data_IF_341862541404
#
_entry.id   IF_341862541404
#
_cell.length_a   1.000
_cell.length_b   1.000
_cell.length_c   1.000
_cell.angle_alpha   90.00
_cell.angle_beta   90.00
_cell.angle_gamma   90.00
#
_symmetry.space_group_name_H-M   'P 1'
#
loop_
_entity.id
_entity.type
_entity.pdbx_description
1 polymer ?
#
# COMPACT_ATOMS: atom_id res chain seq x y z
N UNK A 1 -41.53 6.24 2.39
CA UNK A 1 -41.91 4.79 2.45
C UNK A 1 -40.73 3.90 2.70
N UNK A 2 -40.38 3.50 3.56
CA UNK A 2 -39.37 2.78 3.84
C UNK A 2 -38.86 2.51 5.19
N UNK A 3 -38.19 1.29 5.48
CA UNK A 3 -37.20 1.36 6.69
C UNK A 3 -35.92 1.62 6.79
N UNK A 4 -35.16 2.61 7.01
CA UNK A 4 -33.93 3.23 7.37
C UNK A 4 -32.81 3.19 8.27
N UNK A 5 -32.02 3.28 7.88
CA UNK A 5 -30.75 3.33 9.17
C UNK A 5 -30.29 4.71 9.11
N UNK A 6 -30.21 5.20 10.38
CA UNK A 6 -29.71 6.91 10.13
C UNK A 6 -28.61 6.69 11.74
N UNK A 7 -27.67 7.56 11.06
CA UNK A 7 -26.26 7.77 11.88
C UNK A 7 -26.30 9.48 12.20
N UNK A 8 -26.23 9.32 13.99
CA UNK A 8 -26.95 11.02 14.48
C UNK A 8 -26.19 11.09 15.54
N UNK A 9 -25.22 11.63 14.88
CA UNK A 9 -23.98 12.85 15.59
C UNK A 9 -24.58 13.37 16.59
N UNK A 10 -23.55 12.89 17.68
CA UNK A 10 -24.67 13.95 19.49
C UNK A 10 -23.31 14.79 19.94
N UNK A 11 -22.41 14.64 18.82
CA UNK A 11 -20.78 15.68 19.41
C UNK A 11 -20.93 16.89 18.86
N UNK A 12 -20.39 17.92 19.32
CA UNK A 12 -20.19 19.43 18.16
C UNK A 12 -20.00 18.94 17.04
N UNK A 13 -21.18 19.78 16.71
CA UNK A 13 -21.76 20.29 15.12
C UNK A 13 -21.63 21.65 14.86
N UNK A 14 -20.60 21.87 14.06
CA UNK A 14 -20.39 23.03 12.60
C UNK A 14 -21.46 22.90 12.00
N UNK A 15 -22.30 24.13 11.75
CA UNK A 15 -24.38 24.29 11.38
C UNK A 15 -23.89 24.30 9.96
N UNK A 16 -22.75 24.77 9.63
CA UNK A 16 -22.25 25.38 8.20
C UNK A 16 -22.17 24.21 7.18
N UNK A 17 -21.55 23.24 8.03
CA UNK A 17 -20.69 21.95 7.37
C UNK A 17 -21.76 21.06 7.08
N UNK A 18 -22.90 21.49 7.69
CA UNK A 18 -24.44 20.65 7.21
C UNK A 18 -24.68 20.80 6.00
N UNK A 19 -24.41 20.40 4.92
CA UNK A 19 -25.07 20.28 3.76
C UNK A 19 -26.15 19.24 3.75
N UNK A 20 -26.97 19.39 2.31
CA UNK A 20 -27.82 18.21 2.04
C UNK A 20 -26.88 17.02 1.84
N UNK A 21 -26.10 16.81 1.13
CA UNK A 21 -24.88 15.53 0.87
C UNK A 21 -24.70 15.19 2.51
N UNK A 22 -24.10 16.09 3.40
CA UNK A 22 -23.92 15.13 4.93
C UNK A 22 -24.67 15.08 5.07
N UNK A 23 -26.33 14.93 5.13
CA UNK A 23 -27.08 14.42 5.97
C UNK A 23 -27.76 13.42 5.14
N UNK A 24 -27.73 13.78 3.86
CA UNK A 24 -27.86 12.50 3.14
C UNK A 24 -27.13 10.98 3.27
N UNK A 25 -25.47 11.38 3.71
CA UNK A 25 -24.59 10.68 4.00
C UNK A 25 -24.76 10.07 5.19
N UNK A 26 -25.75 10.38 6.34
CA UNK A 26 -25.95 9.47 7.18
C UNK A 26 -27.19 8.77 7.42
N UNK A 27 -27.36 8.50 6.09
CA UNK A 27 -28.82 7.92 6.53
C UNK A 27 -28.18 6.36 4.92
N UNK A 28 -29.19 5.33 5.07
CA UNK A 28 -28.85 4.32 4.65
C UNK A 28 -30.36 3.78 3.89
N UNK A 29 -30.62 4.39 2.79
CA UNK A 29 -32.49 3.85 2.73
C UNK A 29 -32.16 2.28 2.30
N UNK A 30 -34.06 2.00 2.80
CA UNK A 30 -34.38 1.45 2.75
C UNK A 30 -33.62 -0.36 3.32
N UNK A 31 -32.98 -0.03 3.95
CA UNK A 31 -32.04 -1.11 4.79
C UNK A 31 -32.38 -0.76 6.48
N UNK A 32 -32.36 -1.94 7.35
CA UNK A 32 -32.11 -2.03 8.63
C UNK A 32 -31.40 -2.48 9.38
N UNK A 33 -30.49 -1.95 10.04
CA UNK A 33 -28.89 -2.22 9.96
C UNK A 33 -28.76 -2.42 11.79
N UNK A 34 -28.86 -3.24 12.24
CA UNK A 34 -28.49 -3.82 13.36
C UNK A 34 -27.52 -4.07 13.92
N UNK A 35 -26.99 -3.97 15.01
CA UNK A 35 -24.74 -3.90 15.09
C UNK A 35 -24.93 -5.95 14.91
N UNK A 36 -25.75 -6.61 15.59
CA UNK A 36 -25.59 -8.10 15.68
C UNK A 36 -25.79 -8.85 14.05
N UNK A 37 -26.47 -7.95 13.20
CA UNK A 37 -26.21 -8.63 11.90
C UNK A 37 -25.20 -8.35 11.04
N UNK A 38 -24.00 -7.42 11.79
CA UNK A 38 -23.55 -6.57 10.88
C UNK A 38 -22.33 -7.08 9.73
N UNK A 39 -22.47 -7.48 8.71
CA UNK A 39 -21.07 -8.31 7.87
C UNK A 39 -20.12 -6.99 8.07
N UNK A 40 -19.06 -6.96 6.73
CA UNK A 40 -18.05 -6.64 6.09
C UNK A 40 -18.79 -5.59 5.03
N UNK A 41 -20.01 -6.08 4.81
CA UNK A 41 -20.54 -5.28 3.43
C UNK A 41 -20.37 -4.02 3.35
N UNK A 42 -20.28 -2.94 2.49
CA UNK A 42 -20.26 -1.23 2.40
C UNK A 42 -22.16 -1.48 1.86
N UNK A 43 -22.75 -0.72 2.44
CA UNK A 43 -24.06 -0.05 1.62
C UNK A 43 -24.23 1.44 1.35
N UNK A 44 -24.78 1.23 0.20
CA UNK A 44 -24.91 2.65 -0.41
C UNK A 44 -25.55 4.12 0.54
N UNK A 45 -25.40 5.40 0.87
CA UNK A 45 -25.64 6.04 1.77
C UNK A 45 -27.15 6.86 0.53
N UNK A 46 -27.96 7.30 1.00
CA UNK A 46 -28.40 8.41 0.66
C UNK A 46 -27.96 9.51 -0.47
N UNK A 47 -26.52 9.61 0.18
CA UNK A 47 -25.94 10.60 -0.81
C UNK A 47 -25.05 9.94 -1.80
N UNK A 48 -25.75 9.49 -2.93
CA UNK A 48 -25.59 8.78 -4.29
C UNK A 48 -26.38 8.99 -5.18
N UNK A 49 -25.53 9.93 -6.09
CA UNK A 49 -26.04 10.97 -7.34
C UNK A 49 -24.91 11.18 -8.51
N UNK A 50 -25.06 11.76 -9.47
CA UNK A 50 -24.38 11.84 -10.28
C UNK A 50 -23.33 12.96 -9.96
N UNK A 51 -23.23 13.51 -8.62
CA UNK A 51 -22.18 14.06 -7.89
C UNK A 51 -21.58 13.51 -6.98
N UNK A 52 -21.76 13.11 -5.88
CA UNK A 52 -21.42 12.54 -4.68
C UNK A 52 -21.76 11.24 -4.87
N UNK A 53 -20.75 10.27 -4.46
CA UNK A 53 -21.09 8.64 -4.24
C UNK A 53 -20.82 8.61 -2.63
N UNK A 54 -21.08 8.24 -1.77
CA UNK A 54 -20.65 8.01 -0.34
C UNK A 54 -21.31 6.45 0.12
N UNK A 55 -20.49 5.61 0.67
CA UNK A 55 -21.22 4.13 1.10
C UNK A 55 -20.45 4.47 2.55
N UNK A 56 -21.33 3.70 3.55
CA UNK A 56 -21.08 3.47 4.48
C UNK A 56 -20.92 1.89 4.89
N UNK A 57 -20.12 1.86 5.70
CA UNK A 57 -19.59 0.44 6.47
C UNK A 57 -19.85 0.19 7.96
N UNK A 58 -19.83 -0.58 8.30
CA UNK A 58 -19.80 -1.01 9.80
C UNK A 58 -18.93 -1.67 10.23
N UNK A 59 -17.80 -1.55 11.21
CA UNK A 59 -16.68 -2.44 11.80
C UNK A 59 -16.63 -2.17 12.66
N UNK A 60 -16.04 -3.33 13.51
CA UNK A 60 -15.94 -3.95 14.75
C UNK A 60 -14.81 -3.71 15.35
N UNK A 61 -14.19 -2.49 15.86
CA UNK A 61 -12.72 -2.71 16.46
C UNK A 61 -12.45 -2.82 18.07
N UNK A 62 -12.30 -4.23 18.44
CA UNK A 62 -11.85 -4.23 19.67
C UNK A 62 -10.68 -3.79 20.05
N UNK A 63 -10.84 -2.65 20.37
CA UNK A 63 -8.88 -2.24 21.50
C UNK A 63 -8.66 -3.34 22.30
N UNK A 64 -7.15 -4.08 22.23
CA UNK A 64 -6.82 -4.98 22.99
C UNK A 64 -6.62 -4.51 24.65
N UNK A 65 -6.82 -3.13 24.76
CA UNK A 65 -7.07 -2.94 26.08
C UNK A 65 -8.38 -2.88 27.12
N UNK A 66 -9.60 -2.43 26.30
CA UNK A 66 -10.70 -2.93 26.64
C UNK A 66 -11.10 -4.47 25.65
N UNK A 67 -11.94 -5.28 26.32
CA UNK A 67 -12.51 -6.46 25.98
C UNK A 67 -13.75 -5.63 25.48
N UNK A 68 -14.61 -4.58 25.65
CA UNK A 68 -15.42 -4.09 25.49
C UNK A 68 -15.81 -3.63 23.28
N UNK A 69 -16.64 -4.48 22.91
CA UNK A 69 -16.53 -4.47 21.21
C UNK A 69 -16.98 -3.14 21.01
N UNK A 70 -16.08 -2.33 20.38
CA UNK A 70 -16.05 -0.87 20.24
C UNK A 70 -16.39 -0.94 18.66
N UNK A 71 -17.74 -0.48 18.01
CA UNK A 71 -17.96 0.03 16.57
C UNK A 71 -17.96 0.76 16.32
N UNK A 72 -17.33 0.90 14.86
CA UNK A 72 -17.46 2.14 13.86
C UNK A 72 -18.31 2.52 12.85
N UNK A 73 -18.68 3.44 12.70
CA UNK A 73 -19.45 3.54 11.52
C UNK A 73 -18.64 3.96 10.55
N UNK A 74 -18.36 3.79 9.12
CA UNK A 74 -17.03 4.35 8.54
C UNK A 74 -18.32 4.96 6.83
N UNK A 75 -17.61 6.80 6.72
CA UNK A 75 -18.11 6.46 5.41
C UNK A 75 -17.07 6.71 4.42
N UNK A 76 -17.16 6.41 2.70
CA UNK A 76 -16.48 6.20 2.32
C UNK A 76 -16.61 7.11 0.84
N UNK A 77 -16.61 8.68 0.86
CA UNK A 77 -16.57 9.49 -0.07
C UNK A 77 -15.47 9.05 -1.33
N UNK A 78 -16.50 8.13 -2.26
CA UNK A 78 -15.28 7.67 -3.37
C UNK A 78 -15.75 8.75 -4.84
N UNK A 79 -16.75 9.26 -4.78
CA UNK A 79 -17.13 10.52 -5.81
C UNK A 79 -16.67 11.63 -4.98
N UNK A 80 -15.99 12.78 -5.04
CA UNK A 80 -16.35 13.64 -4.51
C UNK A 80 -16.77 15.06 -5.75
N UNK A 81 -17.14 15.92 -4.66
CA UNK A 81 -17.26 17.65 -5.08
C UNK A 81 -16.24 18.48 -4.82
N UNK A 82 -16.55 19.55 -5.17
CA UNK A 82 -15.73 20.74 -4.04
C UNK A 82 -15.44 21.34 -2.93
N UNK A 83 -17.16 20.90 -2.53
CA UNK A 83 -17.29 20.96 -0.81
C UNK A 83 -17.12 19.46 -0.05
N UNK A 84 -16.93 18.33 -0.89
CA UNK A 84 -16.94 16.83 0.04
C UNK A 84 -15.93 16.16 -0.57
N UNK A 85 -14.30 16.25 0.10
CA UNK A 85 -13.31 15.48 -0.49
C UNK A 85 -13.52 14.17 -0.36
N UNK A 86 -13.01 13.25 -1.45
CA UNK A 86 -12.89 12.39 -1.31
C UNK A 86 -11.98 11.75 0.64
N UNK A 87 -12.52 10.39 0.56
CA UNK A 87 -11.57 9.36 1.83
C UNK A 87 -12.80 9.09 2.50
N UNK A 88 -12.40 8.26 3.00
CA UNK A 88 -12.83 7.53 4.95
C UNK A 88 -13.05 8.35 6.05
N UNK A 89 -14.40 8.17 6.54
CA UNK A 89 -14.34 9.28 7.81
C UNK A 89 -14.67 8.57 8.84
N UNK A 90 -14.54 8.09 9.81
CA UNK A 90 -14.82 7.37 10.60
C UNK A 90 -15.56 7.65 12.00
N UNK A 91 -16.36 7.17 12.50
CA UNK A 91 -17.14 7.90 14.03
C UNK A 91 -17.20 6.46 14.81
N UNK A 92 -17.14 6.85 15.80
CA UNK A 92 -17.55 5.74 16.77
C UNK A 92 -19.16 5.69 16.81
N UNK A 93 -19.17 4.50 17.49
CA UNK A 93 -20.78 4.12 17.57
C UNK A 93 -21.45 4.24 18.86
N UNK A 94 -22.03 5.33 19.37
CA UNK A 94 -22.40 5.72 20.95
C UNK A 94 -23.08 4.92 21.51
N UNK A 95 -24.45 4.79 21.21
CA UNK A 95 -25.54 4.46 21.38
C UNK A 95 -26.14 3.66 20.09
N UNK A 96 -26.37 2.53 20.02
CA UNK A 96 -27.12 1.91 18.54
C UNK A 96 -28.43 1.37 19.03
N UNK A 97 -28.46 0.64 17.95
CA UNK A 97 -29.53 -0.02 17.73
C UNK A 97 -31.34 0.76 18.67
N UNK A 98 -31.68 2.11 18.34
CA UNK A 98 -32.37 2.83 18.61
C UNK A 98 -33.49 2.40 17.70
N UNK A 99 -34.78 1.76 17.69
CA UNK A 99 -35.88 1.49 16.89
C UNK A 99 -36.70 2.89 16.43
N UNK A 100 -36.94 2.80 15.56
CA UNK A 100 -37.97 3.67 15.23
C UNK A 100 -39.24 3.30 14.48
N UNK A 101 -40.58 4.24 14.43
CA UNK A 101 -41.28 3.30 13.16
C UNK A 101 -41.08 3.09 11.77
N UNK A 102 -40.33 3.94 11.48
CA UNK A 102 -39.47 3.83 9.91
C UNK A 102 -38.13 3.51 10.01
N UNK A 103 -37.53 2.55 10.91
CA UNK A 103 -36.40 2.04 10.78
C UNK A 103 -35.16 2.34 12.47
N UNK A 104 -34.14 2.44 11.80
CA UNK A 104 -33.16 2.23 13.13
C UNK A 104 -32.19 3.13 13.28
N UNK A 105 -32.17 4.06 14.52
CA UNK A 105 -31.34 5.32 15.12
C UNK A 105 -29.74 4.62 15.50
N UNK A 106 -28.70 4.96 14.54
CA UNK A 106 -27.15 5.31 15.56
C UNK A 106 -26.71 5.95 16.09
N UNK A 107 -26.74 6.20 17.35
CA UNK A 107 -26.13 7.54 18.03
C UNK A 107 -24.24 7.77 17.89
N UNK A 108 -23.77 8.41 16.90
CA UNK A 108 -22.12 8.33 16.48
C UNK A 108 -21.53 9.52 16.96
N UNK A 109 -20.40 9.94 17.31
CA UNK A 109 -19.50 10.63 18.15
C UNK A 109 -19.27 12.01 17.23
N UNK A 110 -19.18 11.36 15.52
CA UNK A 110 -18.34 13.38 15.18
C UNK A 110 -19.57 12.81 13.70
N UNK A 111 -19.54 13.73 12.57
CA UNK A 111 -20.37 13.76 11.95
C UNK A 111 -19.51 12.81 10.45
N UNK A 112 -20.50 11.97 9.58
CA UNK A 112 -19.63 11.15 8.37
C UNK A 112 -19.21 12.16 7.37
N UNK A 113 -19.08 12.06 6.38
CA UNK A 113 -17.96 12.66 5.18
C UNK A 113 -17.40 14.06 5.40
N UNK A 114 -17.36 14.53 7.05
CA UNK A 114 -16.64 15.55 6.81
C UNK A 114 -15.81 15.54 7.54
N UNK A 115 -14.50 16.00 6.95
CA UNK A 115 -13.05 15.86 7.01
C UNK A 115 -12.49 16.97 8.07
N UNK A 116 -12.08 16.59 8.98
CA UNK A 116 -11.68 18.20 10.00
C UNK A 116 -10.77 17.67 10.49
N UNK A 117 -10.25 16.25 10.43
CA UNK A 117 -8.70 16.00 11.25
C UNK A 117 -7.27 16.46 10.04
N UNK A 118 -6.60 16.92 10.44
CA UNK A 118 -5.62 17.11 9.52
C UNK A 118 -4.66 15.82 10.36
N UNK A 119 -3.21 15.11 8.73
CA UNK A 119 -2.92 14.26 8.72
C UNK A 119 -1.98 13.93 10.27
N UNK A 120 -1.75 15.21 10.78
CA UNK A 120 -0.51 15.02 12.22
C UNK A 120 -1.32 14.75 12.92
N UNK A 121 -2.58 15.22 12.84
CA UNK A 121 -3.85 15.08 14.16
C UNK A 121 -3.91 13.97 14.28
N UNK A 122 -4.55 12.94 12.97
CA UNK A 122 -4.78 11.60 12.93
C UNK A 122 -3.44 10.72 13.59
N UNK A 123 -2.15 11.10 13.02
CA UNK A 123 -0.88 10.33 13.39
C UNK A 123 -1.00 10.84 14.84
N UNK A 124 -1.06 11.53 15.84
CA UNK A 124 -1.02 11.73 17.04
C UNK A 124 -2.11 10.91 17.95
N UNK A 125 -3.37 11.39 17.28
CA UNK A 125 -4.43 10.45 17.89
C UNK A 125 -4.08 8.79 17.95
N UNK A 126 -3.07 8.02 17.05
CA UNK A 126 -2.58 7.34 16.88
C UNK A 126 -1.53 6.63 17.33
N UNK A 127 -0.70 7.45 18.11
CA UNK A 127 0.40 8.03 18.85
C UNK A 127 0.70 7.12 19.92
N UNK A 128 -0.04 6.17 20.37
CA UNK A 128 -0.51 5.23 21.39
C UNK A 128 -1.26 4.02 20.99
N UNK A 129 -1.62 3.83 19.52
CA UNK A 129 -2.65 2.97 19.22
C UNK A 129 -1.28 1.97 18.05
N UNK A 130 -2.05 2.19 17.25
CA UNK A 130 -1.04 1.06 15.76
C UNK A 130 -0.38 1.95 15.15
N UNK A 131 0.05 2.85 15.59
CA UNK A 131 0.74 3.70 14.30
C UNK A 131 2.44 4.04 15.61
N UNK A 132 2.02 3.98 16.49
CA UNK A 132 3.25 4.46 17.54
C UNK A 132 4.76 4.37 17.37
N UNK A 133 5.17 3.36 16.60
CA UNK A 133 6.35 3.31 16.11
C UNK A 133 6.83 4.39 14.80
N UNK A 134 5.54 4.31 14.08
CA UNK A 134 5.99 5.34 12.87
C UNK A 134 5.90 6.89 13.50
N UNK A 135 5.30 7.53 14.46
CA UNK A 135 5.17 8.55 15.33
C UNK A 135 6.46 9.08 15.85
N UNK A 136 6.87 7.73 16.76
CA UNK A 136 8.33 7.83 17.38
C UNK A 136 9.43 8.34 16.24
N UNK A 137 9.08 7.75 15.07
CA UNK A 137 10.31 7.73 14.01
C UNK A 137 10.28 9.55 13.61
N UNK A 138 8.89 9.87 12.85
CA UNK A 138 9.08 11.28 12.94
C UNK A 138 8.83 12.37 13.80
N UNK A 139 8.98 12.03 15.17
CA UNK A 139 9.61 13.06 16.13
C UNK A 139 11.15 13.42 15.98
N UNK A 140 11.93 11.74 15.34
CA UNK A 140 13.00 12.30 15.26
C UNK A 140 13.11 12.57 13.95
N UNK A 141 12.49 13.35 13.40
CA UNK A 141 13.09 14.16 11.99
C UNK A 141 12.02 15.28 11.99
N UNK A 142 11.88 16.69 12.51
CA UNK A 142 11.02 17.31 12.98
C UNK A 142 10.67 18.00 11.37
N UNK A 143 11.43 18.31 10.76
CA UNK A 143 11.59 18.61 9.49
C UNK A 143 9.95 18.04 8.74
N UNK A 144 9.88 17.05 8.61
CA UNK A 144 9.16 16.02 8.11
C UNK A 144 7.34 16.20 8.69
N UNK A 145 7.87 16.48 9.98
CA UNK A 145 6.47 16.44 10.52
C UNK A 145 6.12 17.89 10.18
N UNK A 146 7.06 18.92 9.92
CA UNK A 146 6.84 20.46 9.09
C UNK A 146 6.14 20.38 7.85
N UNK A 147 6.78 19.62 7.21
CA UNK A 147 6.42 19.27 5.90
C UNK A 147 4.65 18.76 5.95
N UNK A 148 4.82 17.52 6.76
CA UNK A 148 3.27 17.18 6.40
C UNK A 148 1.95 18.22 6.65
N UNK A 149 2.07 18.93 7.66
CA UNK A 149 1.82 20.22 8.70
C UNK A 149 1.06 21.01 7.14
N UNK A 150 2.18 21.20 6.46
CA UNK A 150 1.57 21.88 5.48
C UNK A 150 0.38 22.02 4.59
N UNK A 151 -0.48 22.38 3.71
CA UNK A 151 -2.06 22.34 3.49
C UNK A 151 -2.02 22.13 2.26
N UNK A 152 -1.24 21.99 1.39
CA UNK A 152 -1.05 20.89 0.33
C UNK A 152 -1.19 19.59 0.37
N UNK A 153 -1.91 19.51 -0.61
CA UNK A 153 -2.09 17.59 -0.49
C UNK A 153 -1.47 16.70 -0.53
N UNK A 154 -1.45 15.66 0.37
CA UNK A 154 -0.57 14.60 0.47
C UNK A 154 -1.10 13.21 0.52
N UNK A 155 -0.32 12.28 0.33
CA UNK A 155 0.00 11.27 0.59
C UNK A 155 0.60 10.73 1.81
N UNK A 156 0.05 9.83 2.59
CA UNK A 156 0.87 9.31 3.93
C UNK A 156 0.85 7.65 3.91
N UNK A 157 1.73 7.04 3.62
CA UNK A 157 1.91 5.48 4.20
C UNK A 157 2.25 5.20 4.98
N UNK A 158 1.41 5.03 5.96
CA UNK A 158 2.17 4.93 7.32
C UNK A 158 1.85 2.92 8.08
N UNK A 159 2.92 3.23 8.01
CA UNK A 159 3.54 1.34 8.38
C UNK A 159 2.57 1.30 9.71
N UNK A 160 2.15 0.21 10.02
CA UNK A 160 1.14 -0.30 11.26
C UNK A 160 2.80 -0.75 12.54
N UNK A 161 2.39 -0.78 13.74
CA UNK A 161 3.46 -1.48 14.69
C UNK A 161 3.79 -3.04 14.27
N UNK A 162 3.00 -4.12 13.10
CA UNK A 162 2.94 -4.55 13.28
C UNK A 162 4.51 -5.21 11.52
N UNK A 163 3.64 -3.61 11.10
CA UNK A 163 4.70 -3.81 10.12
C UNK A 163 6.46 -3.83 10.64
N UNK A 164 6.51 -2.52 11.68
CA UNK A 164 7.72 -3.05 12.46
C UNK A 164 8.37 -4.37 12.83
N UNK A 165 7.42 -4.49 14.18
CA UNK A 165 8.01 -5.75 14.09
C UNK A 165 7.91 -7.21 13.30
N UNK A 166 7.23 -7.10 12.26
CA UNK A 166 7.92 -8.32 11.19
C UNK A 166 8.86 -7.94 10.41
N UNK A 167 9.62 -6.88 10.46
CA UNK A 167 11.16 -6.78 10.68
C UNK A 167 12.16 -7.53 10.60
N UNK A 168 11.66 -8.42 11.10
CA UNK A 168 12.71 -9.18 12.34
C UNK A 168 12.51 -10.64 11.81
N UNK A 169 13.76 -11.83 11.64
CA UNK A 169 14.30 -12.54 12.93
C UNK A 169 16.25 -12.68 12.62
N UNK A 170 16.37 -11.78 12.02
CA UNK A 170 18.19 -11.71 12.49
C UNK A 170 19.07 -10.58 11.57
N UNK A 171 18.39 -9.94 10.83
CA UNK A 171 19.63 -9.01 9.91
C UNK A 171 19.02 -7.59 10.20
N UNK A 172 17.61 -7.11 10.44
CA UNK A 172 17.11 -6.23 10.40
C UNK A 172 17.11 -5.12 11.40
N UNK A 173 16.55 -6.35 12.52
CA UNK A 173 16.82 -5.03 14.11
C UNK A 173 17.89 -3.70 14.07
N UNK A 174 19.22 -4.52 13.61
CA UNK A 174 20.45 -3.74 13.34
C UNK A 174 20.24 -2.62 12.40
N UNK A 175 19.13 -2.76 11.47
CA UNK A 175 18.95 -1.99 10.11
C UNK A 175 17.60 -0.98 10.56
N UNK A 176 17.40 -0.77 11.64
CA UNK A 176 15.91 -0.38 11.74
C UNK A 176 17.11 0.80 12.87
N UNK A 177 17.52 0.05 13.97
CA UNK A 177 18.89 0.68 14.76
C UNK A 177 19.62 1.27 14.54
N UNK A 178 20.25 1.28 12.69
CA UNK A 178 21.50 2.01 12.00
C UNK A 178 20.67 3.05 11.80
N UNK A 179 19.33 3.20 11.05
CA UNK A 179 18.10 4.04 10.46
C UNK A 179 17.84 5.13 11.73
N UNK A 180 17.67 4.75 12.80
CA UNK A 180 17.41 5.74 14.01
C UNK A 180 18.47 6.50 14.33
N UNK A 181 19.77 5.90 14.40
CA UNK A 181 21.32 6.46 14.43
C UNK A 181 21.35 7.45 13.43
N UNK A 182 20.86 7.26 12.17
CA UNK A 182 21.67 8.06 10.48
C UNK A 182 20.48 9.07 10.28
N UNK A 183 20.46 10.06 10.59
CA UNK A 183 19.00 11.09 10.44
C UNK A 183 18.67 11.35 8.95
N UNK A 184 20.04 11.41 8.13
CA UNK A 184 19.38 11.51 7.09
C UNK A 184 18.73 10.37 5.96
N UNK A 185 19.40 9.14 6.61
CA UNK A 185 18.31 7.84 5.69
C UNK A 185 17.62 7.95 6.50
N UNK A 186 17.05 7.90 7.85
CA UNK A 186 15.80 8.10 8.16
C UNK A 186 15.07 9.44 7.63
N UNK A 187 15.31 10.10 7.19
CA UNK A 187 14.65 10.96 6.31
C UNK A 187 14.17 11.00 5.03
N UNK A 188 15.20 10.12 4.17
CA UNK A 188 14.55 9.38 3.12
C UNK A 188 13.69 8.29 2.82
N UNK A 189 13.81 7.63 4.12
CA UNK A 189 12.86 6.47 4.64
C UNK A 189 11.62 7.36 4.56
N UNK A 190 11.59 8.34 5.43
CA UNK A 190 10.31 8.74 5.92
C UNK A 190 9.58 9.43 4.71
N UNK A 191 10.36 9.76 4.14
CA UNK A 191 9.99 10.53 2.24
C UNK A 191 9.67 9.71 1.53
N UNK A 192 10.28 8.53 1.32
CA UNK A 192 9.52 7.10 0.66
C UNK A 192 7.91 7.12 0.79
N UNK A 193 7.38 7.14 2.54
CA UNK A 193 6.46 7.06 2.98
C UNK A 193 5.33 8.05 2.68
N UNK A 194 5.92 8.97 1.36
CA UNK A 194 5.08 10.59 1.63
C UNK A 194 4.72 10.44 -0.18
N UNK A 195 3.58 11.22 -0.48
CA UNK A 195 3.70 11.77 -1.67
C UNK A 195 3.41 12.95 -1.26
N UNK A 196 4.01 14.15 -1.80
CA UNK A 196 3.87 15.63 -2.26
C UNK A 196 2.58 16.56 -3.14
N UNK A 197 1.99 16.89 -2.83
CA UNK A 197 1.50 17.59 -3.82
C UNK A 197 -0.26 16.86 -4.96
N UNK A 198 -0.31 15.43 -3.82
CA UNK A 198 -1.48 15.35 -4.94
C UNK A 198 -1.81 13.86 -3.47
N UNK A 199 -3.27 13.82 -3.33
CA UNK A 199 -3.45 12.81 -2.49
C UNK A 199 -3.92 11.43 -3.53
N UNK A 200 -4.10 10.39 -3.34
CA UNK A 200 -3.84 9.16 -4.51
C UNK A 200 -5.20 8.36 -3.47
N UNK A 201 -5.92 8.18 -4.02
CA UNK A 201 -7.02 7.35 -3.49
C UNK A 201 -7.06 6.03 -4.42
N UNK A 202 -7.59 4.70 -3.29
CA UNK A 202 -8.01 3.69 -4.22
C UNK A 202 -8.67 3.68 -5.33
N UNK A 203 -9.67 4.68 -5.12
CA UNK A 203 -10.54 5.19 -6.67
C UNK A 203 -9.69 5.14 -7.96
N UNK A 204 -9.05 6.63 -7.19
CA UNK A 204 -7.80 7.05 -8.78
C UNK A 204 -7.21 5.76 -9.13
N UNK A 205 -7.14 4.63 -8.38
CA UNK A 205 -6.02 3.48 -8.95
C UNK A 205 -6.75 2.78 -9.84
N UNK A 206 -8.41 2.59 -9.49
CA UNK A 206 -9.28 1.59 -10.11
C UNK A 206 -9.42 2.42 -11.18
N UNK A 207 -9.61 3.51 -11.53
CA UNK A 207 -10.50 4.56 -12.64
C UNK A 207 -9.26 5.02 -13.48
N UNK A 208 -8.11 4.00 -13.47
CA UNK A 208 -6.64 4.42 -14.38
C UNK A 208 -5.46 5.61 -14.33
N UNK A 209 -5.82 6.16 -12.89
CA UNK A 209 -5.13 7.10 -12.73
C UNK A 209 -3.36 6.43 -12.54
N UNK A 210 -2.49 6.86 -13.62
CA UNK A 210 -1.04 5.77 -13.63
C UNK A 210 -0.57 6.30 -11.89
N UNK A 211 -0.33 4.43 -12.08
CA UNK A 211 -0.19 3.43 -11.03
C UNK A 211 0.79 3.93 -10.05
N UNK A 212 2.25 4.75 -11.21
CA UNK A 212 3.36 5.18 -10.98
C UNK A 212 3.38 6.50 -10.55
N UNK A 213 4.07 6.46 -8.99
CA UNK A 213 3.88 8.11 -8.68
C UNK A 213 5.25 8.28 -7.79
N UNK A 214 6.12 9.48 -8.17
CA UNK A 214 7.08 9.79 -7.55
C UNK A 214 6.50 10.09 -6.11
N UNK A 215 7.45 9.34 -4.98
CA UNK A 215 7.65 10.02 -3.49
C UNK A 215 8.34 10.91 -3.13
N UNK A 216 8.34 11.36 -2.25
CA UNK A 216 8.80 12.82 -1.58
C UNK A 216 10.46 12.55 -1.40
N UNK A 217 10.83 12.00 -1.64
CA UNK A 217 12.47 11.49 -1.22
C UNK A 217 13.00 12.34 -2.87
N UNK A 218 12.46 12.29 -4.17
CA UNK A 218 12.54 12.57 -5.28
C UNK A 218 13.36 11.64 -6.15
N UNK A 219 13.54 10.61 -5.62
CA UNK A 219 14.23 9.68 -6.36
C UNK A 219 13.66 7.79 -6.25
N UNK A 220 12.50 7.62 -5.81
CA UNK A 220 12.07 6.18 -5.93
C UNK A 220 10.71 6.59 -6.49
N UNK A 221 9.94 5.93 -7.25
CA UNK A 221 8.40 5.85 -7.33
C UNK A 221 7.90 4.75 -6.48
N UNK A 222 6.71 5.01 -6.31
CA UNK A 222 5.49 4.27 -5.46
C UNK A 222 4.75 3.80 -6.95
N UNK A 223 4.72 2.40 -6.80
CA UNK A 223 3.68 2.08 -7.78
C UNK A 223 2.20 1.34 -6.96
N UNK A 224 1.50 1.73 -7.42
CA UNK A 224 -0.24 1.31 -6.66
C UNK A 224 -0.78 0.34 -7.46
N UNK A 225 -1.46 -0.21 -6.37
CA UNK A 225 -2.12 -1.41 -7.44
C UNK A 225 -3.33 -1.44 -6.58
N UNK A 226 -4.30 -1.71 -7.54
CA UNK A 226 -5.97 -2.99 -6.49
C UNK A 226 -6.22 -3.86 -6.94
N UNK A 227 -5.74 -4.58 -6.08
CA UNK A 227 -5.96 -6.24 -6.14
C UNK A 227 -7.66 -6.92 -5.43
N UNK A 228 -7.83 -7.66 -6.30
CA UNK A 228 -9.28 -8.74 -5.85
C UNK A 228 -10.12 -8.19 -6.35
N UNK A 229 -11.54 -8.96 -6.20
CA UNK A 229 -12.32 -8.52 -6.47
C UNK A 229 -13.63 -7.85 -5.35
N UNK A 230 -14.59 -6.83 -5.98
CA UNK A 230 -15.58 -6.42 -5.64
C UNK A 230 -16.11 -7.31 -4.76
N UNK A 231 -16.38 -7.28 -2.91
CA UNK A 231 -15.82 -6.17 -2.42
C UNK A 231 -14.50 -6.21 -1.04
N UNK A 232 -14.12 -6.92 -1.64
CA UNK A 232 -12.68 -7.94 -0.70
C UNK A 232 -11.41 -7.25 -1.67
N UNK A 233 -11.44 -5.90 -2.06
CA UNK A 233 -10.21 -5.17 -2.84
C UNK A 233 -9.41 -4.96 -1.83
N UNK A 234 -8.18 -4.46 -2.53
CA UNK A 234 -7.23 -4.26 -1.41
C UNK A 234 -6.28 -3.15 -2.16
N UNK A 235 -5.72 -2.15 -1.35
CA UNK A 235 -4.91 -1.08 -1.92
C UNK A 235 -3.41 -1.71 -1.57
N UNK A 236 -2.48 -1.94 -2.40
CA UNK A 236 -1.50 -2.73 -2.48
C UNK A 236 -0.63 -0.99 -2.99
N UNK A 237 0.76 -0.74 -2.30
CA UNK A 237 1.89 -0.17 -2.96
C UNK A 237 2.99 -0.55 -3.07
N UNK A 238 3.85 -0.50 -4.24
CA UNK A 238 5.37 -0.74 -4.14
C UNK A 238 6.52 -0.39 -4.44
N UNK A 239 7.44 0.23 -2.59
CA UNK A 239 7.99 1.12 -3.06
C UNK A 239 9.73 1.09 -2.35
N UNK A 240 10.82 1.00 -2.81
CA UNK A 240 12.02 0.91 -2.30
C UNK A 240 11.98 -0.92 -2.37
N UNK A 241 11.54 -1.47 -3.46
CA UNK A 241 11.62 -3.07 -3.16
C UNK A 241 10.97 -3.69 -2.61
N UNK A 242 9.57 -3.10 -1.82
CA UNK A 242 8.79 -3.86 -0.59
C UNK A 242 7.12 -3.59 -1.20
N UNK A 243 6.95 -4.53 -1.50
CA UNK A 243 5.09 -4.18 -1.73
C UNK A 243 4.69 -4.89 -0.19
N UNK A 244 3.75 -3.47 -0.15
CA UNK A 244 2.76 -3.24 1.50
C UNK A 244 1.39 -3.11 0.94
N UNK A 245 0.52 -3.98 1.78
CA UNK A 245 -1.04 -4.45 1.37
C UNK A 245 -1.42 -2.76 2.51
N UNK A 246 -2.40 -2.00 1.92
CA UNK A 246 -2.96 -1.18 3.14
C UNK A 246 -3.92 -1.95 4.16
N UNK A 247 -3.62 -1.87 5.25
CA UNK A 247 -4.61 -2.57 5.97
C UNK A 247 -5.89 -1.65 6.49
N UNK A 248 -5.80 -0.24 5.87
CA UNK A 248 -7.04 0.34 5.97
C UNK A 248 -6.26 1.54 4.75
N UNK A 249 -7.30 1.76 4.13
CA UNK A 249 -6.86 2.49 2.82
C UNK A 249 -7.95 3.74 3.06
N UNK A 250 -7.80 4.87 2.34
CA UNK A 250 -8.55 5.84 1.72
C UNK A 250 -8.45 6.97 3.47
N UNK A 251 -8.05 6.86 4.21
CA UNK A 251 -8.88 7.69 5.12
C UNK A 251 -8.41 9.44 5.30
N UNK A 252 -9.10 9.58 5.09
CA UNK A 252 -9.53 11.14 4.77
C UNK A 252 -8.90 12.77 5.96
N UNK A 253 -8.13 12.89 4.83
CA UNK A 253 -7.75 14.09 6.10
C UNK A 253 -7.56 15.93 5.56
N UNK A 254 -7.72 16.74 6.13
CA UNK A 254 -7.98 18.41 5.84
C UNK A 254 -6.96 18.43 4.92
N UNK A 255 -5.73 17.85 4.75
CA UNK A 255 -4.27 17.96 3.64
C UNK A 255 -4.03 17.06 2.59
N UNK A 256 -4.81 16.05 3.17
CA UNK A 256 -4.76 14.75 2.24
C UNK A 256 -5.16 13.58 2.70
N UNK A 257 -4.80 12.38 2.13
CA UNK A 257 -5.05 10.87 2.42
C UNK A 257 -4.25 10.32 3.30
N UNK A 258 -4.55 9.30 4.52
CA UNK A 258 -3.51 8.15 4.98
C UNK A 258 -3.93 6.90 4.21
N UNK A 259 -2.74 6.17 3.90
CA UNK A 259 -3.10 4.92 3.49
C UNK A 259 -2.43 3.93 4.92
N UNK A 260 -2.77 3.02 6.25
CA UNK A 260 -2.20 2.47 6.88
C UNK A 260 -2.17 1.24 6.14
N UNK A 261 -0.48 0.97 6.20
CA UNK A 261 0.19 -0.18 5.65
C UNK A 261 0.70 -1.53 6.60
N UNK A 262 1.11 -2.34 5.84
CA UNK A 262 1.50 -3.60 6.39
C UNK A 262 2.82 -3.80 6.72
N UNK A 263 3.52 -3.10 5.72
CA UNK A 263 5.30 -2.80 5.74
C UNK A 263 5.75 -2.12 5.93
N UNK A 264 6.91 -1.59 5.97
CA UNK A 264 7.80 -0.79 5.90
C UNK A 264 8.52 -0.42 4.49
N UNK A 265 7.96 0.77 4.02
CA UNK A 265 8.34 0.58 2.41
C UNK A 265 10.13 0.66 2.49
N UNK A 266 11.05 0.04 1.50
CA UNK A 266 12.48 0.77 1.46
C UNK A 266 12.80 -0.13 2.34
N UNK A 267 12.44 -1.43 2.89
CA UNK A 267 13.13 -2.43 4.51
C UNK A 267 12.41 -3.63 3.88
N UNK A 268 13.49 -3.93 2.98
CA UNK A 268 13.34 -5.64 2.36
C UNK A 268 13.01 -6.76 3.81
N UNK A 269 12.01 -7.69 3.62
CA UNK A 269 11.74 -8.71 4.60
C UNK A 269 12.01 -9.93 4.03
N UNK A 270 12.37 -10.25 2.79
CA UNK A 270 12.13 -11.20 1.90
C UNK A 270 13.49 -11.66 1.06
N UNK A 271 14.26 -12.59 1.12
CA UNK A 271 15.60 -12.90 0.41
C UNK A 271 14.73 -13.25 -1.19
N UNK A 272 15.83 -13.30 -2.14
CA UNK A 272 15.60 -13.48 -3.54
C UNK A 272 14.46 -13.97 -4.27
N UNK A 273 14.60 -15.19 -3.39
CA UNK A 273 13.40 -16.78 -3.46
C UNK A 273 11.98 -16.42 -3.49
N UNK A 274 11.76 -15.86 -2.19
CA UNK A 274 10.46 -15.29 -1.70
C UNK A 274 10.12 -14.29 -2.10
N UNK A 275 10.44 -13.11 -3.04
CA UNK A 275 10.41 -11.82 -3.19
C UNK A 275 10.16 -12.67 -4.93
N UNK A 276 10.64 -13.61 -5.37
CA UNK A 276 10.25 -13.97 -6.84
C UNK A 276 9.12 -15.19 -6.78
N UNK A 277 9.03 -15.95 -5.40
CA UNK A 277 7.56 -17.06 -5.65
C UNK A 277 6.71 -15.79 -5.13
N UNK A 278 6.77 -14.93 -4.86
CA UNK A 278 5.30 -13.89 -4.24
C UNK A 278 4.84 -12.39 -4.95
N UNK A 279 6.19 -12.37 -5.68
CA UNK A 279 5.56 -11.20 -7.11
C UNK A 279 4.93 -11.68 -7.92
N UNK A 280 3.54 -11.40 -8.34
CA UNK A 280 3.11 -11.86 -9.77
C UNK A 280 3.74 -11.24 -10.77
N UNK A 281 4.46 -10.20 -10.86
CA UNK A 281 5.22 -9.84 -12.21
C UNK A 281 6.28 -10.95 -12.31
N UNK A 282 6.96 -11.59 -11.57
CA UNK A 282 7.84 -12.26 -11.96
C UNK A 282 8.08 -13.55 -11.63
N UNK A 283 6.77 -14.01 -11.75
CA UNK A 283 6.82 -15.84 -11.04
C UNK A 283 6.83 -16.58 -12.59
N UNK A 284 6.55 -15.90 -14.02
CA UNK A 284 7.27 -16.92 -14.81
C UNK A 284 8.86 -17.06 -14.96
N UNK A 285 9.90 -15.93 -14.15
CA UNK A 285 11.10 -16.44 -13.79
C UNK A 285 11.31 -17.40 -12.85
N UNK A 286 10.78 -16.87 -11.65
CA UNK A 286 10.61 -18.25 -10.31
C UNK A 286 10.22 -19.38 -11.55
N UNK A 287 9.54 -19.86 -11.77
CA UNK A 287 9.18 -21.13 -12.71
C UNK A 287 10.19 -21.63 -13.43
N UNK A 288 10.72 -20.89 -13.84
CA UNK A 288 12.06 -20.74 -15.09
C UNK A 288 12.39 -21.69 -13.77
N UNK A 289 13.30 -21.23 -13.19
CA UNK A 289 13.97 -21.72 -12.21
C UNK A 289 14.42 -22.91 -11.39
N UNK A 290 12.72 -23.52 -11.27
CA UNK A 290 11.88 -24.66 -11.04
C UNK A 290 12.00 -25.82 -11.87
N UNK A 291 12.46 -25.41 -13.09
CA UNK A 291 12.37 -26.28 -14.41
C UNK A 291 13.86 -27.80 -14.04
N UNK A 292 13.30 -28.68 -14.24
CA UNK A 292 14.50 -29.83 -14.39
C UNK A 292 14.51 -30.75 -13.14
N UNK A 293 15.02 -32.09 -12.50
CA UNK A 293 15.67 -31.98 -11.90
C UNK A 293 16.23 -31.75 -10.49
N UNK A 294 16.87 -30.22 -10.73
CA UNK A 294 17.57 -29.67 -9.71
C UNK A 294 16.50 -28.05 -9.95
N UNK A 295 16.56 -27.77 -8.80
CA UNK A 295 14.92 -26.27 -8.48
C UNK A 295 16.68 -25.26 -8.56
N UNK A 296 16.87 -24.76 -9.60
CA UNK A 296 18.18 -23.79 -9.79
C UNK A 296 18.05 -22.50 -8.64
N UNK A 297 16.51 -22.02 -8.13
CA UNK A 297 16.56 -21.07 -7.07
C UNK A 297 17.22 -21.54 -5.79
N UNK A 298 17.14 -22.56 -5.55
CA UNK A 298 17.25 -22.83 -4.01
C UNK A 298 18.99 -22.50 -4.03
N UNK A 299 19.75 -21.74 -4.98
CA UNK A 299 20.28 -20.88 -4.54
C UNK A 299 20.22 -19.53 -3.86
N UNK A 300 19.40 -19.37 -3.82
CA UNK A 300 18.91 -17.33 -3.65
C UNK A 300 18.46 -17.58 -2.50
N UNK A 301 18.26 -18.93 -1.72
CA UNK A 301 18.47 -18.76 0.24
C UNK A 301 19.52 -18.87 0.68
N UNK A 302 20.42 -18.28 0.34
CA UNK A 302 21.29 -18.81 1.18
C UNK A 302 21.41 -17.31 1.34
N UNK A 303 21.94 -17.01 2.95
CA UNK A 303 21.92 -15.49 3.27
C UNK A 303 23.27 -15.38 3.73
N UNK A 304 24.30 -16.47 3.73
CA UNK A 304 26.14 -16.25 3.71
C UNK A 304 26.14 -15.60 2.56
N UNK A 305 25.52 -15.06 1.53
CA UNK A 305 25.59 -14.55 0.53
C UNK A 305 25.12 -13.36 0.17
N UNK A 306 25.66 -12.25 -1.09
CA UNK A 306 25.19 -11.06 -1.42
C UNK A 306 24.74 -10.91 -2.58
N UNK A 307 24.05 -10.87 -3.07
CA UNK A 307 23.34 -11.50 -4.32
C UNK A 307 23.00 -10.23 -5.37
N UNK A 308 23.49 -9.53 -6.64
CA UNK A 308 22.67 -9.05 -7.29
C UNK A 308 21.60 -9.99 -8.54
N UNK A 309 20.15 -9.71 -8.45
CA UNK A 309 19.39 -10.41 -9.74
C UNK A 309 18.70 -9.47 -10.91
N UNK A 310 18.55 -9.46 -12.15
CA UNK A 310 18.23 -8.92 -12.87
C UNK A 310 17.37 -9.81 -13.48
N UNK A 311 16.11 -9.61 -12.48
CA UNK A 311 15.08 -10.35 -13.36
C UNK A 311 14.20 -10.06 -14.17
N UNK A 312 13.85 -10.16 -14.87
CA UNK A 312 13.08 -10.30 -15.98
C UNK A 312 11.79 -10.23 -15.75
N UNK A 313 11.07 -9.27 -16.18
CA UNK A 313 9.32 -9.08 -15.73
C UNK A 313 8.31 -10.11 -16.40
N UNK A 314 7.06 -10.59 -16.22
CA UNK A 314 6.64 -11.15 -17.15
C UNK A 314 6.02 -10.62 -18.27
N UNK A 315 5.82 -9.02 -18.18
CA UNK A 315 6.02 -8.16 -19.51
C UNK A 315 6.97 -8.60 -20.19
N UNK A 316 8.24 -8.65 -19.61
CA UNK A 316 9.16 -8.54 -20.73
C UNK A 316 9.04 -9.80 -21.78
N UNK A 317 9.12 -10.74 -20.35
CA UNK A 317 9.06 -11.93 -21.68
C UNK A 317 7.95 -12.49 -22.33
N UNK A 318 6.89 -12.05 -22.42
CA UNK A 318 5.59 -11.34 -23.12
C UNK A 318 6.47 -10.76 -24.68
N UNK A 319 7.08 -10.09 -24.23
CA UNK A 319 7.26 -9.16 -25.10
C UNK A 319 8.40 -10.32 -25.81
N UNK A 320 9.38 -10.63 -25.26
CA UNK A 320 10.47 -11.91 -25.91
C UNK A 320 9.62 -12.64 -26.69
N UNK A 321 8.48 -13.08 -26.55
CA UNK A 321 7.50 -13.99 -27.10
C UNK A 321 7.23 -14.05 -28.34
N UNK A 322 6.89 -12.39 -28.27
CA UNK A 322 5.92 -12.12 -29.45
C UNK A 322 7.37 -11.78 -30.60
N UNK A 323 8.25 -11.77 -30.07
CA UNK A 323 9.89 -11.18 -31.13
C UNK A 323 10.51 -12.45 -31.28
N UNK A 324 10.08 -13.21 -30.42
CA UNK A 324 11.51 -14.67 -30.17
C UNK A 324 10.50 -15.89 -29.92
N UNK A 325 9.17 -16.05 -31.04
CA UNK A 325 8.56 -17.25 -30.45
C UNK A 325 8.93 -19.15 -30.38
N UNK A 326 9.87 -18.79 -31.54
CA UNK A 326 10.69 -19.80 -31.42
C UNK A 326 11.32 -20.58 -30.00
N UNK A 327 12.29 -19.57 -29.93
CA UNK A 327 13.30 -19.73 -28.63
C UNK A 327 12.32 -19.42 -27.62
N UNK A 328 11.23 -18.61 -27.55
CA UNK A 328 10.71 -18.78 -26.19
C UNK A 328 9.56 -20.27 -26.12
N UNK A 329 9.28 -21.01 -27.11
CA UNK A 329 9.51 -22.24 -26.80
C UNK A 329 9.95 -23.11 -26.40
N UNK A 330 11.40 -22.92 -26.80
CA UNK A 330 12.49 -23.80 -26.36
C UNK A 330 12.97 -23.80 -24.70
N UNK A 331 12.65 -22.46 -24.37
CA UNK A 331 12.55 -22.09 -22.78
C UNK A 331 11.29 -22.91 -22.16
N UNK A 332 10.06 -23.17 -22.79
CA UNK A 332 8.95 -23.70 -21.79
C UNK A 332 9.17 -25.21 -21.99
N UNK A 333 9.77 -25.24 -22.64
CA UNK A 333 10.44 -26.85 -22.96
C UNK A 333 11.05 -27.38 -21.73
N UNK A 334 10.60 -28.08 -20.75
CA UNK A 334 11.00 -28.98 -19.49
C UNK A 334 12.27 -30.08 -20.12
N UNK A 335 12.45 -30.20 -20.85
CA UNK A 335 13.51 -31.09 -21.82
C UNK A 335 14.59 -30.56 -22.15
N UNK A 336 14.81 -29.36 -21.88
CA UNK A 336 16.61 -28.71 -21.73
C UNK A 336 16.65 -27.84 -20.59
N UNK A 337 16.61 -28.07 -19.07
CA UNK A 337 16.75 -27.23 -17.84
C UNK A 337 18.22 -26.63 -18.30
N UNK A 338 18.93 -27.18 -18.95
CA UNK A 338 19.98 -26.42 -19.05
C UNK A 338 20.13 -25.21 -19.86
N UNK A 339 19.54 -24.82 -20.75
CA UNK A 339 19.34 -23.65 -21.40
C UNK A 339 18.79 -22.61 -21.06
N UNK A 340 17.66 -22.93 -19.73
CA UNK A 340 17.15 -21.84 -18.85
C UNK A 340 18.17 -21.64 -17.74
N UNK A 341 18.56 -22.20 -17.35
CA UNK A 341 19.76 -21.97 -16.63
C UNK A 341 20.90 -21.38 -16.68
N UNK A 342 21.31 -21.65 -17.98
CA UNK A 342 22.18 -21.39 -18.57
C UNK A 342 21.73 -19.22 -18.68
N UNK A 343 20.61 -18.87 -18.79
CA UNK A 343 19.65 -17.81 -18.65
C UNK A 343 19.79 -17.16 -17.59
N UNK A 344 19.58 -18.00 -16.55
CA UNK A 344 19.37 -17.55 -15.46
C UNK A 344 20.58 -16.78 -14.75
N UNK A 345 21.80 -18.04 -15.00
CA UNK A 345 23.24 -17.36 -14.54
C UNK A 345 23.47 -16.17 -15.28
N UNK A 346 23.33 -16.07 -16.82
CA UNK A 346 23.41 -14.48 -17.40
C UNK A 346 22.71 -13.47 -16.52
N UNK A 347 21.92 -13.33 -15.81
CA UNK A 347 21.22 -12.54 -15.25
C UNK A 347 21.49 -12.42 -13.29
N UNK A 348 22.55 -13.39 -13.03
CA UNK A 348 22.59 -13.29 -11.58
C UNK A 348 24.10 -12.77 -11.51
N UNK A 349 24.63 -12.39 -10.03
CA UNK A 349 25.85 -12.04 -9.76
C UNK A 349 25.42 -12.48 -8.13
N UNK A 350 26.96 -12.84 -7.93
CA UNK A 350 27.24 -13.85 -6.51
C UNK A 350 28.19 -12.72 -5.94
N UNK A 351 28.11 -12.94 -4.95
CA UNK A 351 28.96 -12.20 -3.74
C UNK A 351 29.37 -10.71 -3.81
N UNK A 352 28.05 -10.02 -4.74
CA UNK A 352 28.04 -8.48 -4.85
C UNK A 352 26.47 -7.93 -4.92
N UNK A 353 26.17 -6.80 -3.92
CA UNK A 353 24.95 -6.24 -3.99
C UNK A 353 25.67 -5.11 -4.78
N UNK A 354 24.48 -4.74 -5.55
CA UNK A 354 24.84 -3.55 -6.76
C UNK A 354 23.20 -2.56 -6.45
N UNK A 355 23.61 -1.33 -6.05
CA UNK A 355 22.68 -0.37 -5.52
C UNK A 355 21.99 -0.04 -6.77
N UNK A 356 20.86 0.75 -7.29
CA UNK A 356 20.26 1.46 -8.56
C UNK A 356 21.35 2.84 -8.81
N UNK A 357 21.77 3.23 -7.65
CA UNK A 357 22.55 4.53 -7.63
C UNK A 357 24.12 4.15 -8.47
N UNK A 358 24.47 2.95 -7.33
CA UNK A 358 25.79 2.31 -8.55
C UNK A 358 25.63 1.78 -9.75
N UNK A 359 24.52 1.36 -9.95
CA UNK A 359 24.42 1.06 -11.78
C UNK A 359 24.06 2.41 -12.54
N UNK A 360 24.05 3.18 -11.91
CA UNK A 360 23.69 4.54 -12.71
C UNK A 360 25.51 5.27 -12.89
N UNK A 361 26.17 5.52 -12.22
CA UNK A 361 27.38 5.93 -11.70
C UNK A 361 28.47 4.98 -11.24
N UNK A 362 28.65 4.18 -11.40
CA UNK A 362 29.75 3.33 -10.97
C UNK A 362 30.38 2.12 -11.72
N UNK A 363 29.50 1.34 -12.95
CA UNK A 363 29.80 0.55 -13.76
C UNK A 363 29.43 0.36 -14.91
N UNK A 364 30.60 0.58 -16.02
CA UNK A 364 30.09 0.31 -17.16
C UNK A 364 29.81 -1.32 -17.99
N UNK A 365 30.21 -2.10 -16.81
CA UNK A 365 30.01 -3.36 -17.39
C UNK A 365 30.07 -4.54 -15.88
N UNK A 366 29.35 -5.68 -15.80
CA UNK A 366 29.29 -6.20 -14.88
C UNK A 366 29.26 -7.77 -15.23
N UNK A 367 30.26 -8.20 -14.20
CA UNK A 367 30.23 -9.75 -14.53
C UNK A 367 29.42 -10.73 -13.79
N UNK A 368 28.73 -11.29 -14.74
CA UNK A 368 27.62 -12.06 -14.05
C UNK A 368 28.35 -14.17 -13.95
N UNK A 369 27.02 -14.94 -12.84
CA UNK A 369 27.27 -15.82 -13.23
C UNK A 369 27.71 -16.84 -14.20
N UNK A 370 27.04 -16.42 -15.63
CA UNK A 370 27.69 -16.50 -17.08
C UNK A 370 27.55 -15.17 -17.60
N UNK A 371 29.25 -14.83 -17.90
CA UNK A 371 28.91 -13.42 -18.64
C UNK A 371 29.08 -12.63 -18.73
N UNK A 372 29.03 -11.12 -19.26
CA UNK A 372 28.77 -10.23 -19.03
C UNK A 372 27.50 -9.44 -19.37
N UNK A 373 27.29 -8.43 -18.66
CA UNK A 373 26.19 -7.16 -18.70
C UNK A 373 26.90 -5.68 -19.29
N UNK A 374 26.45 -5.19 -20.36
CA UNK A 374 26.88 -3.36 -20.19
C UNK A 374 25.86 -2.84 -19.86
N UNK A 375 26.07 -1.70 -19.11
CA UNK A 375 25.52 -0.71 -18.42
C UNK A 375 25.49 0.49 -18.88
N UNK A 376 24.45 1.04 -19.09
CA UNK A 376 24.48 2.00 -19.88
C UNK A 376 23.03 3.11 -18.94
N UNK A 377 23.58 4.35 -18.21
CA UNK A 377 22.64 5.07 -17.70
C UNK A 377 21.53 4.98 -16.92
N UNK A 378 22.07 3.32 -16.19
CA UNK A 378 21.19 2.74 -15.13
C UNK A 378 20.48 1.48 -15.79
N UNK A 379 20.97 1.32 -17.25
CA UNK A 379 19.90 0.34 -18.28
C UNK A 379 21.31 -0.78 -18.51
N UNK A 380 20.99 -1.80 -18.63
CA UNK A 380 21.57 -3.24 -18.35
C UNK A 380 21.12 -3.80 -19.93
N UNK A 381 22.21 -4.12 -20.47
CA UNK A 381 21.93 -4.63 -21.63
C UNK A 381 22.91 -6.08 -21.56
N UNK A 382 22.32 -7.07 -22.37
CA UNK A 382 22.81 -8.30 -22.48
C UNK A 382 23.74 -8.67 -23.62
N UNK A 383 25.19 -8.67 -23.84
CA UNK A 383 25.74 -8.78 -24.86
C UNK A 383 24.83 -10.27 -25.90
N UNK A 384 24.90 -9.64 -26.84
CA UNK A 384 24.09 -10.75 -28.17
C UNK A 384 24.17 -12.29 -27.81
N UNK A 385 23.29 -13.26 -27.78
CA UNK A 385 23.32 -14.66 -27.63
C UNK A 385 24.40 -15.04 -28.77
N UNK A 386 25.49 -15.06 -28.33
CA UNK A 386 26.19 -16.15 -29.80
C UNK A 386 25.66 -17.37 -29.22
#
# INVERSE_FOLDING_TARGET
PGYHTFFVPIGEVRPEAFDKYVVLGHVIPNNVLFLNVMGKESYRSAANDATVNVELSLINRTLRINPEQTYYVQSNTIKADPRHNKGVVMSRVLRPNIPIKNGVIHLIEKPLMIIDTSIIDFLQQEADGRLKMFNKLLDRVPEIRSEISRLDQKTILAPTDAAFSNLNESENDTKLEYLIQNIDKLRDLLRLHMVSGQSVSTDDIRHGVKPEVQSADGRRNLYFRVVGEDPNTRLTVEGGGVNATAVQADIGATNGIIHVIDRVLGMPFQNIYDKLNTDPSLNFTFELGRQGNQNWNEQLLREDRRFTYFVPSNDAWDQFKKENPSEYKQLEMKQFPANTRNILDRHLVVNQQISSTQLETQFDTIHTVKGILKVAKGQVQFGKLC
#
